data_IF_908690868212
#
_entry.id   IF_908690868212
#
_cell.length_a   1.000
_cell.length_b   1.000
_cell.length_c   1.000
_cell.angle_alpha   90.00
_cell.angle_beta   90.00
_cell.angle_gamma   90.00
#
_symmetry.space_group_name_H-M   'P 1'
#
loop_
_entity.id
_entity.type
_entity.pdbx_description
1 polymer ?
#
# COMPACT_ATOMS: atom_id res chain seq x y z
N UNK A 1 18.76 -3.06 38.89
CA UNK A 1 17.38 -3.12 39.00
C UNK A 1 17.18 -1.85 39.00
N UNK A 2 16.72 -0.92 39.94
CA UNK A 2 16.37 0.40 39.93
C UNK A 2 16.80 1.62 39.54
N UNK A 3 18.12 1.79 39.43
CA UNK A 3 19.32 2.35 38.79
C UNK A 3 19.28 2.60 36.97
N UNK A 4 18.30 1.20 36.90
CA UNK A 4 17.98 0.54 35.34
C UNK A 4 16.81 1.27 34.49
N UNK A 5 15.82 1.18 35.49
CA UNK A 5 14.31 1.40 34.91
C UNK A 5 14.14 3.12 35.45
N UNK A 6 15.22 3.46 36.04
CA UNK A 6 15.31 5.12 36.29
C UNK A 6 16.04 5.27 34.59
N UNK A 7 16.68 5.01 34.18
CA UNK A 7 17.38 5.33 33.12
C UNK A 7 16.55 5.16 31.99
N UNK A 8 15.77 3.69 31.55
CA UNK A 8 14.46 3.64 30.35
C UNK A 8 13.90 4.72 30.21
N UNK A 9 13.57 5.00 32.08
CA UNK A 9 11.85 6.12 32.02
C UNK A 9 13.09 6.91 31.73
N UNK A 10 14.19 7.69 31.64
CA UNK A 10 14.44 9.10 31.48
C UNK A 10 14.78 9.04 29.78
N UNK A 11 14.95 8.16 29.00
CA UNK A 11 15.15 7.69 27.87
C UNK A 11 13.94 7.85 27.18
N UNK A 12 12.64 7.21 27.32
CA UNK A 12 11.11 7.47 27.33
C UNK A 12 10.48 8.53 27.44
N UNK A 13 10.75 9.52 28.33
CA UNK A 13 10.42 10.97 28.36
C UNK A 13 10.91 11.65 27.94
N UNK A 14 12.47 11.37 27.24
CA UNK A 14 13.01 12.00 26.53
C UNK A 14 12.79 12.02 25.05
N UNK A 15 12.71 10.98 24.11
CA UNK A 15 11.87 10.67 22.89
C UNK A 15 10.67 11.47 23.07
N UNK A 16 9.50 11.01 23.87
CA UNK A 16 7.98 11.91 24.28
C UNK A 16 8.20 13.07 24.26
N UNK A 17 9.10 13.84 24.77
CA UNK A 17 9.24 15.78 24.49
C UNK A 17 9.88 15.17 23.24
N UNK A 18 10.89 14.93 23.03
CA UNK A 18 11.20 15.55 21.68
C UNK A 18 9.93 15.33 20.34
N UNK A 19 9.33 14.16 20.53
CA UNK A 19 8.13 13.64 19.63
C UNK A 19 7.06 15.13 19.65
N UNK A 20 6.90 15.70 21.24
CA UNK A 20 6.01 16.90 21.21
C UNK A 20 6.30 18.28 20.81
N UNK A 21 7.68 18.31 21.43
CA UNK A 21 8.92 19.79 20.17
C UNK A 21 8.47 19.70 19.19
N UNK A 22 8.26 18.62 18.44
CA UNK A 22 8.01 18.00 16.85
C UNK A 22 6.89 18.49 16.44
N UNK A 23 5.71 18.70 17.13
CA UNK A 23 4.39 18.57 17.17
C UNK A 23 3.52 20.02 17.59
N UNK A 24 4.51 21.05 17.93
CA UNK A 24 4.09 22.34 18.05
C UNK A 24 3.64 22.80 16.83
N UNK A 25 2.64 23.62 16.87
CA UNK A 25 2.50 24.20 15.11
C UNK A 25 2.78 25.22 15.01
N UNK A 26 4.05 25.84 14.08
CA UNK A 26 4.66 26.79 13.72
C UNK A 26 3.08 27.90 13.71
N UNK A 27 2.91 28.57 14.32
CA UNK A 27 1.95 30.13 13.80
C UNK A 27 2.46 31.20 13.42
N UNK A 28 2.55 31.17 12.32
CA UNK A 28 3.10 32.37 11.85
C UNK A 28 2.50 32.42 10.24
N UNK A 29 1.00 33.06 10.17
CA UNK A 29 0.71 33.75 8.89
C UNK A 29 -0.10 35.02 9.45
N UNK A 30 -0.07 36.48 8.10
CA UNK A 30 -0.74 37.25 8.17
C UNK A 30 -1.93 36.69 7.73
N UNK A 31 -3.38 37.79 7.77
CA UNK A 31 -4.45 37.15 7.37
C UNK A 31 -4.70 38.15 5.64
N UNK A 32 -4.94 36.79 4.69
CA UNK A 32 -6.36 37.13 4.18
C UNK A 32 -7.45 36.15 3.78
N UNK A 33 -8.49 36.81 4.21
CA UNK A 33 -9.68 36.32 3.94
C UNK A 33 -10.81 35.87 2.72
N UNK A 34 -11.19 34.90 3.46
CA UNK A 34 -11.96 34.07 2.43
C UNK A 34 -13.03 33.37 3.35
N UNK A 35 -14.20 33.55 3.33
CA UNK A 35 -15.30 32.91 4.04
C UNK A 35 -15.28 31.57 4.22
N UNK A 36 -15.48 30.32 4.66
CA UNK A 36 -16.31 29.37 5.07
C UNK A 36 -16.66 29.22 6.37
N UNK A 37 -17.34 29.21 6.96
CA UNK A 37 -17.55 28.58 8.17
C UNK A 37 -18.09 27.08 8.53
N UNK A 38 -17.38 26.69 9.47
CA UNK A 38 -18.11 25.60 10.32
C UNK A 38 -17.28 25.38 11.80
N UNK A 39 -17.87 26.43 12.48
CA UNK A 39 -17.58 26.15 13.98
C UNK A 39 -17.90 25.01 14.98
N UNK A 40 -17.55 24.42 15.79
CA UNK A 40 -17.85 23.26 16.35
C UNK A 40 -17.09 23.91 17.54
N UNK A 41 -17.46 24.29 18.79
CA UNK A 41 -17.73 24.98 20.05
C UNK A 41 -19.14 24.78 20.41
N UNK A 42 -19.19 24.36 21.73
CA UNK A 42 -20.46 24.80 22.46
C UNK A 42 -20.38 26.32 23.66
N UNK A 43 -21.41 26.57 23.59
CA UNK A 43 -21.44 27.93 24.78
C UNK A 43 -22.05 27.08 26.21
N UNK A 44 -21.96 27.31 27.03
CA UNK A 44 -22.13 27.27 28.36
C UNK A 44 -22.32 28.40 29.47
N UNK A 45 -23.25 29.09 29.51
CA UNK A 45 -23.39 30.44 30.52
C UNK A 45 -23.23 29.70 31.57
N UNK A 46 -22.78 30.34 32.97
CA UNK A 46 -22.66 30.30 34.04
C UNK A 46 -22.26 31.67 34.98
N UNK A 47 -23.47 31.99 35.88
CA UNK A 47 -23.07 32.92 36.60
C UNK A 47 -22.23 33.50 37.93
N UNK A 48 -21.84 34.42 38.19
CA UNK A 48 -21.34 34.79 39.28
C UNK A 48 -21.70 34.30 40.86
N UNK A 49 -20.68 33.84 41.48
CA UNK A 49 -20.00 34.11 42.83
C UNK A 49 -18.63 34.32 43.32
N UNK A 50 -18.48 35.28 44.17
CA UNK A 50 -16.89 35.11 44.68
C UNK A 50 -17.52 35.00 46.40
N UNK A 51 -15.96 34.08 46.63
CA UNK A 51 -15.86 34.23 48.09
C UNK A 51 -14.14 33.06 47.54
N UNK A 52 -13.35 34.47 48.52
CA UNK A 52 -11.86 34.14 48.73
C UNK A 52 -11.17 33.16 49.33
N UNK A 53 -10.27 33.17 48.99
CA UNK A 53 -8.82 33.25 49.95
C UNK A 53 -8.48 31.70 50.09
N UNK A 54 -6.88 31.27 49.84
CA UNK A 54 -5.81 30.85 50.13
C UNK A 54 -5.04 29.93 49.16
N UNK A 55 -3.49 30.08 49.07
CA UNK A 55 -3.03 29.18 48.09
C UNK A 55 -2.32 28.07 48.49
N UNK A 56 -2.25 26.66 47.59
CA UNK A 56 -0.89 26.02 47.71
C UNK A 56 -0.87 25.06 46.22
N UNK A 57 0.21 24.77 46.08
CA UNK A 57 0.21 24.34 44.04
C UNK A 57 -0.51 23.05 44.18
N UNK A 58 -1.64 22.71 43.38
CA UNK A 58 -2.26 21.16 43.45
C UNK A 58 -2.58 21.10 41.95
N UNK A 59 -1.91 21.41 41.14
CA UNK A 59 -2.20 21.74 39.39
C UNK A 59 -1.38 20.66 38.65
N UNK A 60 -2.16 19.15 39.34
CA UNK A 60 -2.19 17.85 38.56
C UNK A 60 -2.61 17.31 38.82
N UNK A 61 -3.88 16.99 38.55
CA UNK A 61 -5.16 15.94 38.17
C UNK A 61 -6.36 16.40 37.89
N UNK A 62 -6.58 16.42 36.46
CA UNK A 62 -7.88 16.33 35.88
C UNK A 62 -7.57 16.45 34.20
N UNK A 63 -7.30 15.00 33.79
CA UNK A 63 -8.46 14.63 32.42
C UNK A 63 -7.77 13.09 32.41
N UNK A 64 -8.49 12.15 33.69
CA UNK A 64 -8.44 10.64 33.56
C UNK A 64 -9.53 10.21 33.75
N UNK A 65 -10.61 10.13 33.54
CA UNK A 65 -11.87 9.13 33.34
C UNK A 65 -11.67 8.37 32.09
N UNK A 66 -12.00 6.74 32.55
CA UNK A 66 -12.38 5.91 33.64
C UNK A 66 -12.37 4.81 33.42
N UNK A 67 -12.33 3.73 34.39
CA UNK A 67 -12.09 2.56 34.19
C UNK A 67 -13.50 1.78 33.33
N UNK A 68 -12.85 0.65 33.03
CA UNK A 68 -13.83 -0.70 32.83
C UNK A 68 -12.90 -1.75 33.37
N UNK A 69 -13.22 -2.68 34.06
CA UNK A 69 -12.49 -3.97 34.19
C UNK A 69 -13.06 -5.13 33.56
N UNK A 70 -12.74 -6.03 33.20
CA UNK A 70 -13.04 -7.32 32.43
C UNK A 70 -11.80 -8.34 32.18
N UNK A 71 -12.36 -9.22 32.72
CA UNK A 71 -11.59 -10.52 33.14
C UNK A 71 -10.59 -11.04 31.94
N UNK A 72 -9.48 -12.37 32.44
CA UNK A 72 -8.95 -12.84 31.80
C UNK A 72 -9.65 -14.16 30.66
N UNK A 73 -9.33 -14.07 29.60
CA UNK A 73 -9.59 -15.77 28.81
C UNK A 73 -7.86 -15.81 28.31
N UNK A 74 -7.26 -16.64 28.68
CA UNK A 74 -6.15 -17.09 28.60
C UNK A 74 -6.49 -17.57 26.95
N UNK A 75 -5.66 -17.61 25.48
CA UNK A 75 -5.00 -18.19 24.43
C UNK A 75 -4.21 -17.77 23.79
N UNK A 76 -3.23 -18.47 23.62
CA UNK A 76 -2.05 -18.57 22.99
C UNK A 76 -0.67 -17.66 23.36
N UNK A 77 0.13 -18.70 24.20
CA UNK A 77 1.51 -18.06 24.96
C UNK A 77 2.13 -18.12 23.60
N UNK A 78 2.18 -16.58 22.85
CA UNK A 78 3.36 -17.08 21.39
C UNK A 78 4.33 -16.16 21.83
N UNK A 79 5.44 -17.05 22.29
CA UNK A 79 6.72 -16.27 23.20
C UNK A 79 7.40 -15.28 22.25
N UNK A 80 7.47 -13.77 22.81
CA UNK A 80 7.37 -12.61 22.40
C UNK A 80 9.16 -12.85 21.86
N UNK A 81 9.98 -13.41 21.84
CA UNK A 81 11.61 -13.59 21.50
C UNK A 81 11.61 -13.92 20.28
N UNK A 82 10.61 -14.49 19.55
CA UNK A 82 11.19 -15.31 18.54
C UNK A 82 10.40 -14.78 17.04
N UNK A 83 9.37 -13.86 16.97
CA UNK A 83 8.28 -13.40 15.82
C UNK A 83 9.36 -12.82 14.88
N UNK A 84 10.30 -11.75 15.65
CA UNK A 84 11.08 -10.77 14.95
C UNK A 84 12.36 -11.15 14.59
N UNK A 85 12.71 -12.83 14.88
CA UNK A 85 14.00 -13.59 14.58
C UNK A 85 13.43 -14.82 13.13
N UNK A 86 12.52 -15.70 13.44
CA UNK A 86 11.80 -16.28 12.75
C UNK A 86 11.27 -15.40 11.63
N UNK A 87 10.82 -14.38 11.04
CA UNK A 87 10.47 -13.85 9.76
C UNK A 87 11.40 -13.31 8.86
N UNK A 88 12.66 -13.03 9.58
CA UNK A 88 14.05 -12.36 9.00
C UNK A 88 14.98 -13.64 9.05
N UNK A 89 15.39 -14.76 8.89
CA UNK A 89 16.58 -15.86 9.24
C UNK A 89 15.88 -16.96 7.76
N UNK A 90 16.04 -15.54 6.84
CA UNK A 90 16.79 -16.29 5.37
C UNK A 90 16.96 -15.28 4.09
N UNK A 91 16.27 -13.49 5.02
CA UNK A 91 16.96 -12.77 3.70
C UNK A 91 18.39 -12.60 4.01
N UNK A 92 19.34 -13.05 3.56
CA UNK A 92 20.82 -12.52 3.23
C UNK A 92 21.17 -11.35 2.92
N UNK A 93 20.87 -10.08 3.73
CA UNK A 93 21.24 -8.58 3.78
C UNK A 93 22.48 -8.35 4.59
N UNK A 94 23.39 -9.25 4.15
CA UNK A 94 25.13 -9.22 4.78
C UNK A 94 25.67 -9.12 3.61
N UNK A 95 26.87 -8.42 3.98
CA UNK A 95 28.13 -8.57 2.39
C UNK A 95 28.81 -9.55 2.06
N UNK A 96 27.96 -10.95 2.08
CA UNK A 96 29.17 -11.79 2.25
C UNK A 96 27.64 -13.34 1.63
N UNK A 97 26.28 -13.06 1.17
CA UNK A 97 25.18 -13.74 0.93
C UNK A 97 25.91 -13.80 -0.62
N UNK A 98 26.25 -14.95 -1.21
CA UNK A 98 27.08 -15.09 -2.96
C UNK A 98 25.81 -14.36 -3.68
N UNK A 99 26.62 -13.46 -3.97
CA UNK A 99 25.92 -12.65 -5.63
C UNK A 99 26.39 -13.57 -7.02
N UNK A 100 25.31 -14.52 -7.24
CA UNK A 100 24.65 -14.20 -8.60
C UNK A 100 24.25 -12.72 -9.09
N UNK A 101 24.72 -11.50 -9.03
CA UNK A 101 25.14 -10.37 -9.02
C UNK A 101 24.17 -9.85 -10.13
N UNK A 102 23.31 -11.05 -10.57
CA UNK A 102 21.93 -10.19 -11.37
C UNK A 102 21.04 -9.23 -11.03
N UNK A 103 20.47 -8.80 -11.26
CA UNK A 103 19.49 -7.77 -10.99
C UNK A 103 17.70 -8.64 -11.64
N UNK A 104 17.33 -8.85 -10.66
CA UNK A 104 16.28 -9.93 -11.27
C UNK A 104 15.55 -8.33 -12.47
N UNK A 105 14.79 -9.40 -13.07
CA UNK A 105 14.56 -8.55 -14.89
C UNK A 105 13.24 -8.83 -14.22
N UNK A 106 11.96 -7.67 -15.44
CA UNK A 106 10.76 -7.80 -15.26
C UNK A 106 10.27 -9.45 -15.79
N UNK A 107 10.75 -9.26 -17.03
CA UNK A 107 10.47 -10.81 -17.62
C UNK A 107 11.54 -12.10 -16.76
N UNK A 108 11.76 -11.88 -15.06
CA UNK A 108 11.71 -13.18 -14.74
C UNK A 108 10.69 -13.59 -13.48
N UNK A 109 10.19 -12.08 -13.22
CA UNK A 109 9.04 -12.37 -12.49
C UNK A 109 7.58 -12.46 -13.07
N UNK A 110 7.29 -11.24 -13.74
CA UNK A 110 6.38 -11.45 -14.49
C UNK A 110 6.50 -11.93 -15.96
N UNK A 111 4.96 -12.32 -16.69
CA UNK A 111 4.79 -12.60 -17.85
C UNK A 111 4.58 -11.43 -18.97
N UNK A 112 4.99 -11.29 -19.74
CA UNK A 112 5.32 -10.03 -20.93
C UNK A 112 4.30 -10.61 -21.95
N UNK A 113 3.33 -9.79 -22.04
CA UNK A 113 2.94 -10.11 -23.57
C UNK A 113 3.38 -9.55 -24.39
N UNK A 114 3.14 -9.83 -25.95
CA UNK A 114 4.03 -9.40 -26.75
C UNK A 114 2.54 -8.93 -28.01
N UNK A 115 1.38 -9.98 -27.59
CA UNK A 115 0.10 -8.84 -28.29
C UNK A 115 -0.31 -7.73 -27.66
N UNK A 116 -1.87 -7.75 -28.52
CA UNK A 116 -2.69 -6.43 -27.88
C UNK A 116 -2.15 -5.52 -26.15
N UNK A 117 -2.38 -4.62 -25.92
CA UNK A 117 -1.56 -4.38 -24.88
C UNK A 117 -0.56 -4.85 -23.87
N UNK A 118 0.13 -5.63 -24.86
CA UNK A 118 1.63 -5.86 -23.79
C UNK A 118 2.50 -5.16 -23.79
N UNK A 119 3.36 -5.34 -22.81
CA UNK A 119 4.41 -4.79 -22.58
C UNK A 119 5.52 -4.66 -22.90
N UNK A 120 6.11 -6.04 -24.10
CA UNK A 120 7.25 -6.20 -25.00
C UNK A 120 8.46 -4.83 -25.14
N UNK A 121 7.60 -3.72 -25.59
CA UNK A 121 8.22 -2.80 -26.38
C UNK A 121 8.58 -1.83 -24.70
N UNK A 122 8.43 -2.05 -23.77
CA UNK A 122 8.58 -1.16 -22.77
C UNK A 122 9.64 -2.06 -21.42
N UNK A 123 9.76 -3.29 -21.82
CA UNK A 123 10.98 -4.20 -20.49
C UNK A 123 11.90 -3.17 -20.37
N UNK A 124 12.84 -3.09 -20.79
CA UNK A 124 13.80 -1.95 -21.10
C UNK A 124 13.67 -0.82 -19.45
N UNK A 125 12.53 -0.12 -19.86
CA UNK A 125 11.89 0.70 -18.98
C UNK A 125 11.19 0.01 -17.79
N UNK A 126 10.56 -0.98 -17.76
CA UNK A 126 9.77 -1.69 -16.60
C UNK A 126 11.26 -2.24 -15.84
N UNK A 127 12.22 -3.00 -16.47
CA UNK A 127 13.30 -3.22 -15.70
C UNK A 127 14.04 -2.39 -14.47
N UNK A 128 13.80 -0.97 -15.25
CA UNK A 128 14.35 0.42 -14.64
C UNK A 128 13.50 0.46 -13.42
N UNK A 129 12.17 0.59 -13.65
CA UNK A 129 11.27 0.31 -12.82
C UNK A 129 10.99 -0.53 -11.75
N UNK A 130 11.20 -2.33 -11.60
CA UNK A 130 11.33 -3.12 -10.99
C UNK A 130 12.84 -2.95 -10.29
N UNK A 131 13.80 -2.51 -10.61
CA UNK A 131 15.19 -2.46 -10.10
C UNK A 131 15.03 -0.73 -8.54
N UNK A 132 14.03 0.09 -9.56
CA UNK A 132 13.82 1.40 -7.98
C UNK A 132 12.83 0.88 -7.23
N UNK A 133 11.94 -0.09 -7.73
CA UNK A 133 11.08 -0.54 -6.52
C UNK A 133 11.80 -1.37 -5.58
N UNK A 134 12.55 -2.14 -5.96
CA UNK A 134 13.44 -3.11 -5.32
C UNK A 134 14.57 -2.13 -4.10
N UNK A 135 15.52 -0.97 -4.80
CA UNK A 135 15.59 -0.03 -4.03
C UNK A 135 14.57 0.51 -3.24
N UNK A 136 13.54 0.98 -3.41
CA UNK A 136 12.48 1.32 -2.40
C UNK A 136 12.17 0.38 -0.91
N UNK A 137 11.98 -0.97 -1.70
CA UNK A 137 11.68 -1.54 -0.66
C UNK A 137 12.94 -2.46 0.27
N UNK A 138 14.06 -2.31 -0.68
CA UNK A 138 15.13 -2.72 0.67
C UNK A 138 15.54 -1.70 1.87
N UNK A 139 14.97 -0.28 1.16
CA UNK A 139 15.28 0.94 2.39
C UNK A 139 13.87 0.55 3.45
N UNK A 140 12.56 0.67 3.31
CA UNK A 140 11.55 0.19 4.00
C UNK A 140 11.88 -1.17 5.00
N UNK A 141 11.95 -2.23 4.38
CA UNK A 141 12.59 -3.55 5.03
C UNK A 141 14.09 -3.20 6.21
N UNK A 142 14.95 -2.44 5.68
CA UNK A 142 15.95 -2.16 6.07
C UNK A 142 15.33 -0.92 7.78
N UNK A 143 14.69 0.23 7.40
CA UNK A 143 13.94 0.64 8.22
C UNK A 143 12.78 0.16 9.44
N UNK A 144 12.28 -0.99 8.91
CA UNK A 144 11.63 -2.19 10.00
C UNK A 144 12.45 -2.86 10.54
N UNK A 145 13.54 -3.39 9.88
CA UNK A 145 14.67 -4.13 11.05
C UNK A 145 15.11 -3.14 11.89
N UNK A 146 15.60 -1.81 11.79
CA UNK A 146 16.12 -0.79 12.46
C UNK A 146 15.46 -0.28 13.48
N UNK A 147 13.85 -0.17 13.48
CA UNK A 147 12.71 -0.01 14.12
C UNK A 147 13.31 0.59 15.60
N UNK A 148 13.89 -0.77 16.31
CA UNK A 148 14.56 -0.85 17.56
C UNK A 148 15.71 0.58 17.92
N UNK A 149 16.48 0.49 16.59
CA UNK A 149 17.73 1.57 16.87
C UNK A 149 17.80 2.71 16.53
N UNK A 150 17.15 2.95 15.55
CA UNK A 150 16.77 3.84 14.51
C UNK A 150 15.72 5.20 14.97
N UNK A 151 16.09 6.05 15.56
CA UNK A 151 15.17 6.81 15.95
C UNK A 151 14.32 7.49 14.92
N UNK A 152 14.50 7.73 13.23
CA UNK A 152 14.43 8.32 12.45
C UNK A 152 13.37 7.08 11.66
N UNK A 153 13.99 6.26 12.05
CA UNK A 153 12.93 4.84 11.56
C UNK A 153 11.78 4.68 11.96
N UNK A 154 11.50 4.99 13.27
CA UNK A 154 10.30 4.89 14.50
C UNK A 154 9.65 6.26 14.15
N UNK A 155 10.14 7.13 13.75
CA UNK A 155 9.42 8.52 13.50
C UNK A 155 8.57 8.26 12.36
N UNK A 156 9.32 7.54 11.09
CA UNK A 156 8.96 7.14 9.89
C UNK A 156 7.72 6.41 10.22
N UNK A 157 7.60 5.25 10.58
CA UNK A 157 6.72 4.39 11.46
C UNK A 157 5.51 4.64 12.20
N UNK A 158 5.84 5.50 13.03
CA UNK A 158 5.03 6.46 13.57
C UNK A 158 3.88 7.35 12.40
N UNK A 159 4.89 8.25 11.63
CA UNK A 159 4.36 9.04 10.69
C UNK A 159 3.11 8.55 10.00
N UNK A 160 3.39 7.19 9.11
CA UNK A 160 2.52 6.75 7.61
C UNK A 160 1.70 5.43 8.70
N UNK A 161 1.94 5.07 9.71
CA UNK A 161 0.71 3.80 10.42
C UNK A 161 1.13 3.78 11.40
N UNK A 162 0.65 5.01 12.13
CA UNK A 162 1.03 4.64 13.75
C UNK A 162 1.67 4.58 14.99
N UNK A 163 2.27 3.58 14.04
CA UNK A 163 3.26 2.70 15.47
C UNK A 163 4.36 3.19 16.35
N UNK A 164 3.10 3.10 17.44
CA UNK A 164 3.68 3.75 18.83
C UNK A 164 5.40 2.78 19.45
N UNK A 165 6.13 3.23 20.40
CA UNK A 165 7.00 2.86 20.69
C UNK A 165 6.53 2.15 22.17
N UNK A 166 7.26 1.39 22.50
CA UNK A 166 7.42 0.48 23.77
C UNK A 166 8.34 1.27 24.50
N UNK A 167 8.46 0.49 26.06
CA UNK A 167 9.33 1.51 27.02
C UNK A 167 10.73 1.29 26.35
N UNK A 168 10.85 0.05 25.97
CA UNK A 168 12.39 0.15 25.68
C UNK A 168 12.64 0.39 24.38
N UNK A 169 11.68 1.22 23.29
CA UNK A 169 11.89 1.43 22.31
C UNK A 169 11.38 0.27 20.92
N UNK A 170 10.89 -0.56 21.72
CA UNK A 170 10.14 -1.79 20.46
C UNK A 170 9.09 -1.66 20.40
N UNK A 171 8.53 -1.75 19.59
CA UNK A 171 6.83 -1.70 19.20
C UNK A 171 6.14 -2.03 20.25
N UNK A 172 4.91 -1.14 20.51
CA UNK A 172 4.39 -1.42 21.59
C UNK A 172 3.10 -2.40 21.38
N UNK A 173 3.32 -4.05 21.11
CA UNK A 173 2.46 -4.78 21.12
C UNK A 173 1.58 -4.96 21.79
N UNK A 174 1.68 -4.48 23.22
CA UNK A 174 0.45 -4.60 24.50
C UNK A 174 -0.87 -4.18 23.82
N UNK A 175 -1.05 -3.23 22.70
CA UNK A 175 -2.19 -2.65 21.84
C UNK A 175 -2.28 -3.52 20.87
N UNK A 176 -3.91 -4.11 20.66
CA UNK A 176 -4.25 -4.78 19.95
C UNK A 176 -3.78 -4.31 18.92
N UNK A 177 -4.23 -3.13 18.25
CA UNK A 177 -4.35 -2.47 17.14
C UNK A 177 -3.04 -2.01 16.78
N UNK A 178 -2.38 -1.86 17.12
CA UNK A 178 -0.43 -1.64 16.87
C UNK A 178 -0.45 -3.64 16.67
N UNK A 179 -0.61 -4.47 17.22
CA UNK A 179 -0.02 -6.09 17.11
C UNK A 179 -0.20 -6.20 15.71
N UNK A 180 -1.65 -5.97 15.39
CA UNK A 180 -2.09 -6.45 13.84
C UNK A 180 -1.70 -5.56 13.22
N UNK A 181 -1.63 -4.35 13.26
CA UNK A 181 -1.01 -3.60 12.03
C UNK A 181 0.13 -3.79 11.75
N UNK A 182 1.22 -4.30 12.80
CA UNK A 182 2.54 -3.84 13.40
C UNK A 182 2.92 -5.48 12.40
N UNK A 183 2.05 -6.52 12.33
CA UNK A 183 2.05 -7.98 11.95
C UNK A 183 1.59 -7.96 10.32
N UNK A 184 0.84 -7.29 10.10
CA UNK A 184 0.32 -7.18 8.72
C UNK A 184 0.94 -6.65 7.75
N UNK A 185 1.65 -5.09 8.59
CA UNK A 185 3.59 -4.94 7.54
C UNK A 185 3.80 -5.91 7.46
N UNK A 186 4.91 -6.28 8.53
CA UNK A 186 5.43 -7.35 8.31
C UNK A 186 5.04 -8.56 6.76
N UNK A 187 3.67 -8.79 6.96
CA UNK A 187 3.50 -9.99 5.93
C UNK A 187 3.41 -9.49 4.68
N UNK A 188 3.10 -8.22 4.22
CA UNK A 188 3.41 -7.48 2.89
C UNK A 188 4.52 -7.28 2.75
N UNK A 189 5.28 -6.56 3.46
CA UNK A 189 6.73 -6.61 3.35
C UNK A 189 7.43 -7.85 2.55
N UNK A 190 7.10 -8.98 3.71
CA UNK A 190 7.52 -10.35 3.69
C UNK A 190 7.35 -10.93 1.89
N UNK A 191 6.15 -10.66 1.62
CA UNK A 191 5.04 -11.30 0.30
C UNK A 191 6.31 -10.51 -1.18
N UNK A 192 6.32 -8.88 -0.98
CA UNK A 192 6.84 -8.59 -1.85
C UNK A 192 7.97 -8.54 -2.08
N UNK A 193 8.85 -8.97 -0.83
CA UNK A 193 10.47 -9.42 -0.67
C UNK A 193 10.55 -11.09 -1.88
N UNK A 194 9.71 -11.43 -1.14
CA UNK A 194 9.33 -13.03 -1.90
C UNK A 194 9.41 -12.70 -3.26
N UNK A 195 8.58 -11.81 -3.74
CA UNK A 195 7.95 -11.39 -5.15
C UNK A 195 9.23 -11.00 -6.20
N UNK A 196 9.55 -9.91 -5.41
CA UNK A 196 11.38 -8.98 -6.00
C UNK A 196 11.92 -10.06 -6.11
N UNK A 197 12.39 -11.36 -5.13
CA UNK A 197 13.94 -11.97 -5.16
C UNK A 197 13.71 -12.97 -6.28
N UNK A 198 12.58 -12.56 -7.15
CA UNK A 198 12.13 -13.93 -8.23
C UNK A 198 11.67 -15.10 -7.84
N UNK A 199 11.29 -15.37 -6.29
CA UNK A 199 10.93 -16.38 -5.60
C UNK A 199 9.15 -16.70 -6.10
N UNK A 200 8.68 -15.78 -6.94
CA UNK A 200 6.70 -15.79 -7.14
C UNK A 200 6.05 -15.22 -6.23
N UNK A 201 4.78 -15.64 -5.84
CA UNK A 201 3.26 -15.62 -5.75
C UNK A 201 3.43 -16.64 -4.35
N UNK A 202 3.29 -15.74 -3.31
CA UNK A 202 3.26 -17.30 -2.06
C UNK A 202 2.00 -18.26 -2.29
N UNK A 203 1.19 -17.29 -3.29
CA UNK A 203 -0.16 -18.00 -3.01
C UNK A 203 -0.90 -18.20 -4.63
N UNK A 204 -0.11 -18.42 -5.45
CA UNK A 204 -0.47 -18.49 -6.95
C UNK A 204 -1.89 -19.17 -7.05
N UNK A 205 -2.45 -18.78 -8.27
CA UNK A 205 -3.51 -19.37 -8.83
C UNK A 205 -2.71 -20.71 -9.65
N UNK A 206 -2.13 -20.31 -10.53
CA UNK A 206 -1.24 -21.13 -11.41
C UNK A 206 -0.50 -21.15 -10.67
N UNK A 207 0.16 -22.47 -10.16
CA UNK A 207 1.64 -23.04 -9.39
C UNK A 207 2.62 -23.08 -10.45
N UNK A 208 3.52 -22.15 -10.30
CA UNK A 208 4.88 -22.38 -11.41
C UNK A 208 4.43 -21.15 -12.23
N UNK A 209 3.58 -20.67 -12.50
CA UNK A 209 3.45 -19.29 -13.79
C UNK A 209 3.60 -17.91 -13.02
N UNK A 210 4.32 -17.14 -13.84
CA UNK A 210 4.64 -15.58 -13.32
C UNK A 210 3.20 -14.80 -13.64
N UNK A 211 2.97 -14.02 -12.24
CA UNK A 211 2.05 -12.89 -12.97
C UNK A 211 1.51 -12.44 -14.62
N UNK A 212 0.83 -11.92 -14.94
CA UNK A 212 1.07 -11.50 -16.29
C UNK A 212 1.12 -10.01 -15.95
N UNK A 213 1.82 -9.20 -16.90
CA UNK A 213 1.99 -7.46 -17.14
C UNK A 213 1.38 -7.37 -18.17
N UNK A 214 0.47 -6.08 -17.90
CA UNK A 214 0.00 -5.22 -19.33
C UNK A 214 0.12 -4.34 -19.51
N UNK A 215 0.97 -3.20 -20.40
CA UNK A 215 1.06 -1.85 -20.45
C UNK A 215 -0.11 -1.41 -21.50
N UNK A 216 -1.29 -1.54 -21.54
CA UNK A 216 -2.33 -1.19 -21.88
C UNK A 216 -3.74 -1.76 -21.50
N UNK A 217 -4.79 -0.87 -21.78
CA UNK A 217 -6.65 -1.42 -21.60
C UNK A 217 -6.06 -2.25 -23.01
N UNK A 218 -6.01 -2.54 -23.85
CA UNK A 218 -6.11 -3.27 -25.50
C UNK A 218 -6.10 -5.02 -24.92
N UNK A 219 -4.80 -4.95 -24.00
CA UNK A 219 -4.88 -6.43 -23.35
C UNK A 219 -6.48 -7.00 -23.09
N UNK A 220 -7.83 -6.47 -23.40
CA UNK A 220 -8.94 -7.11 -22.54
C UNK A 220 -10.00 -6.14 -23.62
N UNK A 221 -10.87 -7.58 -24.30
CA UNK A 221 -11.61 -7.06 -25.03
C UNK A 221 -13.12 -7.18 -24.44
N UNK A 222 -13.72 -5.63 -24.25
CA UNK A 222 -14.98 -5.69 -23.67
C UNK A 222 -16.12 -6.57 -24.08
N UNK A 223 -16.87 -7.17 -22.91
CA UNK A 223 -17.65 -7.73 -23.43
C UNK A 223 -19.03 -7.50 -22.87
N UNK A 224 -20.38 -7.95 -22.82
CA UNK A 224 -21.96 -7.95 -22.75
C UNK A 224 -21.63 -8.87 -21.76
N UNK A 225 -22.61 -8.66 -20.78
CA UNK A 225 -22.86 -10.15 -19.89
C UNK A 225 -23.89 -11.18 -20.12
N UNK A 226 -24.61 -10.54 -21.62
CA UNK A 226 -25.61 -11.32 -22.29
C UNK A 226 -24.71 -12.04 -23.47
N UNK A 227 -23.32 -11.81 -23.98
CA UNK A 227 -22.87 -12.93 -24.92
C UNK A 227 -22.19 -14.06 -24.20
N UNK A 228 -22.44 -15.21 -25.32
CA UNK A 228 -22.04 -16.52 -25.00
C UNK A 228 -20.49 -16.48 -24.45
N UNK A 229 -19.91 -17.32 -23.16
CA UNK A 229 -18.88 -17.47 -22.81
C UNK A 229 -18.05 -18.18 -23.39
N UNK A 230 -17.16 -17.91 -23.20
CA UNK A 230 -15.96 -19.11 -23.80
C UNK A 230 -14.73 -19.95 -22.87
N UNK A 231 -14.59 -20.88 -23.33
CA UNK A 231 -13.80 -22.00 -22.75
C UNK A 231 -12.54 -22.08 -22.72
N UNK A 232 -11.35 -22.64 -21.95
CA UNK A 232 -9.89 -22.14 -22.32
C UNK A 232 -9.28 -22.65 -23.92
N UNK A 233 -9.89 -22.99 -24.62
CA UNK A 233 -9.56 -22.98 -25.86
C UNK A 233 -9.85 -21.78 -26.87
N UNK A 234 -11.38 -20.99 -25.84
CA UNK A 234 -11.56 -19.97 -26.80
C UNK A 234 -12.73 -20.09 -27.53
N UNK A 235 -13.37 -21.53 -27.65
CA UNK A 235 -14.47 -21.74 -28.18
C UNK A 235 -15.82 -21.28 -27.31
N UNK A 236 -16.98 -21.17 -27.98
CA UNK A 236 -18.30 -20.83 -27.05
C UNK A 236 -18.87 -21.91 -26.73
N UNK A 237 -19.19 -21.52 -25.00
CA UNK A 237 -20.06 -23.03 -24.37
C UNK A 237 -21.69 -23.19 -25.07
N UNK A 238 -21.58 -24.38 -25.45
CA UNK A 238 -23.13 -25.04 -25.77
C UNK A 238 -23.85 -25.15 -24.94
N UNK A 239 -24.65 -24.50 -24.74
CA UNK A 239 -25.57 -25.03 -23.14
C UNK A 239 -26.85 -25.76 -24.04
N UNK A 240 -27.08 -26.29 -25.07
CA UNK A 240 -28.32 -26.94 -25.81
C UNK A 240 -28.02 -27.35 -27.25
N UNK A 241 -28.32 -28.68 -27.87
CA UNK A 241 -27.71 -28.83 -29.24
C UNK A 241 -29.43 -29.69 -29.77
N UNK A 242 -29.29 -29.50 -31.11
CA UNK A 242 -30.61 -29.77 -32.00
C UNK A 242 -30.65 -31.50 -31.83
N UNK A 243 -31.45 -32.14 -30.91
CA UNK A 243 -31.67 -33.66 -30.76
C UNK A 243 -31.34 -34.56 -32.26
N UNK A 244 -31.66 -34.21 -33.39
CA UNK A 244 -32.05 -34.45 -34.62
C UNK A 244 -30.44 -34.58 -35.63
N UNK A 245 -30.18 -33.22 -35.45
CA UNK A 245 -29.02 -32.66 -35.98
C UNK A 245 -27.40 -32.29 -35.52
N UNK A 246 -27.67 -32.19 -33.63
CA UNK A 246 -26.15 -32.28 -33.15
C UNK A 246 -25.80 -31.12 -33.12
N UNK A 247 -26.44 -29.61 -34.29
CA UNK A 247 -25.85 -28.50 -34.03
C UNK A 247 -26.24 -27.93 -32.74
N UNK A 248 -25.69 -26.94 -32.28
CA UNK A 248 -26.16 -25.75 -31.44
C UNK A 248 -26.98 -25.19 -31.83
N UNK A 249 -27.67 -25.21 -30.66
CA UNK A 249 -29.20 -24.07 -30.60
C UNK A 249 -29.50 -22.98 -29.51
N UNK A 250 -28.29 -23.14 -28.45
CA UNK A 250 -28.84 -22.33 -27.78
C UNK A 250 -26.94 -22.24 -26.92
N UNK A 251 -26.15 -20.75 -26.47
CA UNK A 251 -25.08 -21.04 -25.74
C UNK A 251 -25.52 -20.68 -24.01
N UNK A 252 -24.28 -20.64 -23.39
CA UNK A 252 -24.12 -20.63 -22.20
C UNK A 252 -24.03 -19.21 -21.94
N UNK A 253 -24.12 -18.24 -21.36
CA UNK A 253 -24.07 -16.74 -21.45
C UNK A 253 -22.73 -16.35 -20.20
N UNK A 254 -22.37 -15.47 -20.02
CA UNK A 254 -22.00 -14.64 -19.05
C UNK A 254 -22.39 -14.56 -17.95
N UNK A 255 -23.46 -14.04 -18.40
CA UNK A 255 -24.84 -13.46 -17.09
C UNK A 255 -25.00 -15.00 -16.41
N UNK A 256 -25.00 -15.80 -17.11
CA UNK A 256 -25.20 -17.36 -16.49
C UNK A 256 -24.35 -18.11 -15.75
N UNK A 257 -23.07 -18.07 -16.22
CA UNK A 257 -22.00 -18.56 -15.62
C UNK A 257 -21.33 -17.64 -14.44
N UNK A 258 -21.22 -16.45 -14.53
CA UNK A 258 -20.62 -15.54 -13.47
C UNK A 258 -21.97 -15.27 -12.82
N UNK A 259 -22.70 -15.62 -12.58
CA UNK A 259 -23.83 -14.90 -11.78
C UNK A 259 -23.55 -14.52 -10.42
N UNK A 260 -22.83 -14.97 -9.76
CA UNK A 260 -21.74 -14.76 -8.23
C UNK A 260 -21.50 -13.50 -8.36
N UNK A 261 -20.45 -13.04 -8.86
CA UNK A 261 -19.29 -12.37 -9.57
C UNK A 261 -20.65 -10.66 -9.85
N UNK A 262 -21.36 -10.88 -11.03
CA UNK A 262 -22.52 -9.78 -11.14
C UNK A 262 -23.04 -9.53 -9.79
N UNK A 263 -23.79 -10.25 -9.14
CA UNK A 263 -24.27 -10.02 -7.53
C UNK A 263 -23.75 -9.83 -7.15
N UNK A 264 -22.43 -9.58 -6.66
CA UNK A 264 -21.47 -9.48 -5.74
C UNK A 264 -20.69 -7.94 -6.37
N UNK A 265 -20.37 -7.91 -7.46
CA UNK A 265 -20.34 -6.44 -7.89
C UNK A 265 -21.50 -6.40 -9.36
N UNK A 266 -22.34 -5.74 -9.30
CA UNK A 266 -23.33 -4.79 -9.90
C UNK A 266 -22.80 -4.38 -11.07
N UNK A 267 -21.83 -3.74 -10.84
CA UNK A 267 -21.07 -2.02 -11.77
C UNK A 267 -20.17 -3.20 -12.42
N UNK A 268 -19.57 -4.20 -12.33
CA UNK A 268 -18.41 -5.54 -12.94
C UNK A 268 -18.92 -5.70 -14.48
N UNK A 269 -18.17 -5.19 -15.31
CA UNK A 269 -17.60 -5.09 -16.73
C UNK A 269 -16.81 -6.42 -17.07
N UNK A 270 -17.31 -7.55 -17.41
CA UNK A 270 -16.49 -8.83 -18.10
C UNK A 270 -15.23 -8.16 -19.27
N UNK A 271 -13.81 -8.61 -18.95
CA UNK A 271 -13.30 -8.24 -20.66
C UNK A 271 -12.73 -9.93 -20.69
N UNK A 272 -12.59 -10.25 -22.07
CA UNK A 272 -11.85 -11.17 -22.45
C UNK A 272 -11.04 -11.18 -22.57
N UNK A 273 -9.56 -11.76 -22.37
CA UNK A 273 -8.20 -11.90 -22.14
C UNK A 273 -7.74 -12.82 -23.32
N UNK A 274 -7.46 -12.89 -24.64
CA UNK A 274 -6.79 -13.41 -25.51
C UNK A 274 -5.41 -14.19 -24.81
N UNK A 275 -4.97 -13.45 -23.90
CA UNK A 275 -3.48 -13.44 -23.81
C UNK A 275 -3.33 -15.21 -22.81
N UNK A 276 -4.70 -15.29 -22.37
CA UNK A 276 -4.39 -16.83 -21.32
C UNK A 276 -6.18 -17.51 -21.47
N UNK A 277 -7.08 -16.75 -22.58
CA UNK A 277 -8.49 -17.19 -23.19
C UNK A 277 -8.91 -17.55 -21.89
N UNK A 278 -9.31 -16.22 -21.25
CA UNK A 278 -10.39 -16.19 -19.85
C UNK A 278 -10.47 -14.65 -19.97
N UNK A 279 -11.18 -14.47 -18.69
CA UNK A 279 -11.80 -13.62 -18.28
C UNK A 279 -11.26 -12.52 -17.08
N UNK A 280 -11.25 -11.61 -17.19
CA UNK A 280 -10.94 -10.04 -16.29
C UNK A 280 -12.22 -9.45 -16.08
N UNK A 281 -12.62 -9.14 -14.64
CA UNK A 281 -13.48 -8.23 -14.23
C UNK A 281 -12.89 -6.85 -13.75
N UNK A 282 -13.58 -6.03 -14.15
CA UNK A 282 -12.68 -4.54 -13.68
C UNK A 282 -14.82 -3.69 -13.50
N UNK A 283 -14.37 -2.86 -12.77
CA UNK A 283 -15.66 -1.84 -12.34
C UNK A 283 -15.42 -0.51 -12.37
N UNK A 284 -14.75 0.06 -13.13
CA UNK A 284 -14.69 1.11 -13.68
C UNK A 284 -15.41 1.89 -15.06
N UNK A 285 -15.28 0.92 -15.89
CA UNK A 285 -15.74 1.32 -17.35
C UNK A 285 -15.96 0.16 -18.55
N UNK A 286 -16.83 0.18 -18.85
CA UNK A 286 -17.35 -0.96 -19.92
C UNK A 286 -16.71 -1.41 -21.26
N UNK A 287 -15.94 -0.47 -21.67
CA UNK A 287 -15.14 -0.44 -22.99
C UNK A 287 -13.73 -0.12 -22.87
N UNK A 288 -13.34 -0.16 -21.49
CA UNK A 288 -11.77 -0.37 -22.02
C UNK A 288 -11.33 -0.46 -19.80
N UNK A 289 -10.38 -1.37 -20.13
CA UNK A 289 -9.83 -1.82 -18.96
C UNK A 289 -8.61 -0.61 -18.25
N UNK A 290 -8.54 0.86 -18.97
CA UNK A 290 -8.19 1.63 -18.74
C UNK A 290 -8.26 3.05 -19.22
N UNK A 291 -9.19 3.39 -18.68
CA UNK A 291 -10.13 4.39 -18.68
C UNK A 291 -9.69 6.21 -18.76
N UNK A 292 -9.89 6.42 -19.33
CA UNK A 292 -9.39 8.22 -19.29
C UNK A 292 -9.99 8.89 -18.41
N UNK A 293 -10.73 8.60 -17.73
CA UNK A 293 -11.64 9.23 -16.93
C UNK A 293 -12.32 8.28 -15.77
N UNK A 294 -11.74 8.16 -14.37
CA UNK A 294 -12.24 7.35 -13.17
C UNK A 294 -12.75 8.63 -12.33
N UNK A 295 -13.68 8.41 -11.30
CA UNK A 295 -14.12 8.91 -10.94
C UNK A 295 -13.95 8.45 -8.96
N UNK A 296 -13.19 9.51 -8.39
CA UNK A 296 -12.56 8.58 -7.39
C UNK A 296 -13.83 8.80 -5.96
N UNK A 297 -13.66 7.87 -5.12
CA UNK A 297 -14.69 8.06 -3.92
C UNK A 297 -15.08 9.45 -3.51
N UNK A 298 -14.26 10.65 -3.73
CA UNK A 298 -14.75 12.02 -3.41
C UNK A 298 -15.48 12.92 -4.54
N UNK A 299 -15.85 11.66 -5.61
CA UNK A 299 -16.27 12.44 -7.11
C UNK A 299 -15.33 13.41 -7.93
N UNK A 300 -13.98 12.84 -7.59
CA UNK A 300 -13.36 13.97 -8.65
C UNK A 300 -12.96 12.87 -9.55
N UNK A 301 -12.37 13.61 -10.84
CA UNK A 301 -12.09 13.47 -11.91
C UNK A 301 -10.75 12.93 -11.56
N UNK A 302 -10.26 11.60 -12.03
CA UNK A 302 -8.97 10.85 -12.35
C UNK A 302 -8.76 10.32 -13.71
N UNK A 303 -7.50 9.88 -13.94
CA UNK A 303 -7.20 8.80 -14.81
C UNK A 303 -6.42 7.70 -14.43
N UNK A 304 -6.54 6.62 -14.38
CA UNK A 304 -6.67 5.39 -14.27
C UNK A 304 -4.95 5.26 -14.55
N UNK A 305 -4.08 5.04 -13.46
CA UNK A 305 -2.53 4.95 -14.06
C UNK A 305 -2.12 3.60 -14.03
N UNK A 306 -2.77 2.42 -13.36
CA UNK A 306 -2.69 0.75 -13.40
C UNK A 306 -3.63 0.51 -12.44
N UNK A 307 -3.63 -1.03 -12.44
CA UNK A 307 -4.81 -1.56 -11.82
C UNK A 307 -4.13 -2.94 -11.56
N UNK A 308 -4.30 -4.12 -10.43
CA UNK A 308 -4.35 -5.42 -10.13
C UNK A 308 -5.44 -6.53 -10.21
N UNK A 309 -5.48 -6.62 -10.92
CA UNK A 309 -7.68 -7.40 -10.98
C UNK A 309 -7.18 -8.72 -9.68
N UNK A 310 -8.62 -8.76 -9.07
CA UNK A 310 -8.90 -9.21 -8.28
C UNK A 310 -8.43 -10.86 -8.41
N UNK A 311 -7.68 -11.64 -7.16
CA UNK A 311 -7.78 -12.85 -7.49
C UNK A 311 -9.04 -13.67 -7.41
N UNK A 312 -9.41 -14.44 -8.70
CA UNK A 312 -10.52 -14.94 -8.56
C UNK A 312 -10.39 -16.57 -9.31
N UNK A 313 -11.18 -17.76 -8.09
CA UNK A 313 -10.56 -18.75 -8.45
C UNK A 313 -11.25 -19.97 -9.43
N UNK A 314 -12.31 -19.08 -10.19
CA UNK A 314 -13.06 -20.04 -11.24
C UNK A 314 -12.27 -20.40 -12.43
N UNK A 315 -11.75 -22.01 -11.97
CA UNK A 315 -11.25 -22.65 -12.97
C UNK A 315 -12.03 -23.28 -13.75
N UNK A 316 -13.36 -23.93 -13.45
CA UNK A 316 -14.38 -25.05 -13.65
C UNK A 316 -15.80 -24.33 -13.64
N UNK A 317 -16.77 -24.71 -14.39
CA UNK A 317 -17.89 -23.88 -14.57
C UNK A 317 -18.74 -25.29 -14.41
N UNK A 318 -19.38 -25.87 -13.22
CA UNK A 318 -20.48 -26.50 -13.81
C UNK A 318 -21.85 -26.07 -13.07
N UNK A 319 -22.63 -26.03 -14.52
CA UNK A 319 -23.82 -25.53 -14.08
C UNK A 319 -25.04 -25.94 -14.95
N UNK A 320 -25.97 -26.63 -14.50
CA UNK A 320 -26.83 -27.26 -15.28
C UNK A 320 -26.76 -28.60 -16.21
N UNK A 321 -25.32 -29.46 -15.75
CA UNK A 321 -24.76 -30.47 -16.18
C UNK A 321 -24.15 -30.07 -17.28
N UNK A 322 -23.54 -29.13 -17.60
CA UNK A 322 -22.82 -28.29 -18.63
C UNK A 322 -21.69 -28.10 -17.78
N UNK A 323 -20.03 -28.99 -17.75
CA UNK A 323 -18.89 -28.66 -17.65
C UNK A 323 -17.94 -28.11 -18.87
N UNK A 324 -17.47 -27.35 -18.37
CA UNK A 324 -16.58 -26.42 -19.13
C UNK A 324 -15.01 -25.99 -17.70
N UNK A 325 -14.40 -25.50 -18.61
CA UNK A 325 -13.14 -25.20 -18.18
C UNK A 325 -12.67 -23.83 -18.79
N UNK A 326 -12.11 -22.60 -17.84
CA UNK A 326 -11.90 -21.45 -18.43
C UNK A 326 -10.73 -21.55 -18.46
N UNK A 327 -9.99 -20.43 -19.30
CA UNK A 327 -8.43 -20.10 -19.30
C UNK A 327 -8.33 -19.22 -18.17
N UNK A 328 -7.05 -18.91 -17.33
CA UNK A 328 -6.95 -18.96 -16.34
C UNK A 328 -5.29 -18.09 -15.94
N UNK A 329 -5.23 -17.37 -15.53
CA UNK A 329 -3.74 -16.90 -15.39
C UNK A 329 -3.75 -16.34 -13.67
N UNK A 330 -2.37 -16.09 -13.08
CA UNK A 330 -2.26 -15.33 -11.87
C UNK A 330 -2.92 -14.31 -11.90
N UNK A 331 -3.05 -13.62 -10.87
CA UNK A 331 -3.64 -11.81 -10.89
C UNK A 331 -2.91 -11.39 -12.00
N UNK A 332 -3.55 -10.09 -13.04
CA UNK A 332 -2.90 -9.67 -13.96
C UNK A 332 -2.33 -8.10 -13.38
N UNK A 333 -1.60 -7.11 -13.92
CA UNK A 333 -1.39 -5.76 -13.60
C UNK A 333 -1.07 -5.45 -14.66
N UNK A 334 -1.90 -3.96 -15.00
CA UNK A 334 -2.45 -3.20 -16.09
C UNK A 334 -1.89 -2.13 -15.85
N UNK A 335 -0.64 -1.87 -16.44
CA UNK A 335 -0.18 -0.55 -16.59
C UNK A 335 -0.55 0.62 -17.62
N UNK A 336 -1.56 1.56 -17.02
CA UNK A 336 -2.10 2.36 -18.33
C UNK A 336 -1.13 3.41 -18.84
N UNK A 337 -1.55 3.54 -19.82
CA UNK A 337 -0.79 4.39 -20.54
C UNK A 337 -0.18 5.95 -19.73
N UNK A 338 -1.15 6.11 -18.91
CA UNK A 338 -1.49 7.23 -17.94
C UNK A 338 -0.24 7.06 -16.81
N UNK A 339 0.42 5.87 -16.72
CA UNK A 339 1.72 5.26 -15.67
C UNK A 339 2.89 5.73 -16.38
N UNK A 340 2.99 6.05 -17.71
CA UNK A 340 4.58 6.10 -18.32
C UNK A 340 3.92 7.98 -18.44
N UNK A 341 3.40 8.52 -18.31
CA UNK A 341 3.03 9.92 -17.98
C UNK A 341 3.78 10.42 -17.22
N UNK A 342 4.23 11.86 -17.04
CA UNK A 342 4.15 12.44 -15.53
C UNK A 342 3.10 12.12 -15.01
N UNK A 343 2.49 12.19 -13.50
CA UNK A 343 1.17 12.43 -12.90
C UNK A 343 1.65 13.57 -12.07
N UNK A 344 0.56 13.74 -11.73
CA UNK A 344 0.34 14.52 -9.81
C UNK A 344 1.13 13.81 -9.16
N UNK A 345 0.29 12.69 -8.55
CA UNK A 345 1.27 11.51 -7.92
C UNK A 345 2.08 11.20 -8.41
N UNK A 346 3.31 10.46 -7.95
CA UNK A 346 4.57 9.60 -8.44
C UNK A 346 5.27 10.26 -9.93
N UNK A 347 5.43 11.97 -9.09
CA UNK A 347 5.67 12.36 -10.29
C UNK A 347 7.36 12.57 -11.11
N UNK A 348 8.06 12.39 -10.23
CA UNK A 348 9.46 12.15 -10.54
C UNK A 348 9.83 11.68 -11.69
N UNK A 349 10.14 12.06 -12.56
CA UNK A 349 10.67 10.95 -13.48
C UNK A 349 11.47 9.31 -13.72
N UNK A 350 12.54 9.28 -12.46
CA UNK A 350 13.12 8.48 -11.57
C UNK A 350 13.51 8.60 -10.48
N UNK A 351 14.10 7.67 -9.61
CA UNK A 351 14.47 7.76 -8.43
C UNK A 351 15.67 8.23 -8.24
N UNK A 352 17.02 7.76 -9.39
CA UNK A 352 18.18 8.31 -9.49
C UNK A 352 17.71 10.01 -9.59
N UNK A 353 16.61 10.52 -10.16
CA UNK A 353 16.23 11.69 -10.06
C UNK A 353 15.90 12.75 -9.02
N UNK A 354 14.73 11.83 -8.17
CA UNK A 354 14.31 12.37 -7.08
C UNK A 354 15.18 12.42 -5.93
N UNK A 355 16.60 11.39 -5.85
CA UNK A 355 17.85 11.89 -4.97
C UNK A 355 18.82 12.00 -5.50
N UNK A 356 18.95 13.34 -6.92
CA UNK A 356 20.10 13.72 -7.23
C UNK A 356 21.03 14.59 -6.76
N UNK A 357 22.11 14.95 -6.42
CA UNK A 357 22.72 15.72 -5.36
C UNK A 357 22.58 17.22 -6.05
N UNK A 358 21.53 17.30 -6.99
CA UNK A 358 21.59 19.00 -7.61
C UNK A 358 19.58 18.82 -7.15
N UNK A 359 19.12 17.84 -6.73
CA UNK A 359 17.58 17.24 -6.27
C UNK A 359 17.17 17.11 -5.12
N UNK A 360 18.18 16.74 -4.50
CA UNK A 360 17.84 16.37 -2.77
C UNK A 360 18.23 17.03 -2.23
N UNK A 361 16.43 17.03 -1.37
CA UNK A 361 16.38 18.06 -0.02
C UNK A 361 17.25 18.89 0.38
N UNK A 362 17.15 20.26 0.85
CA UNK A 362 17.65 20.63 2.29
C UNK A 362 16.87 20.42 3.24
N UNK A 363 16.98 20.16 4.95
CA UNK A 363 16.36 20.11 5.52
C UNK A 363 15.79 21.66 5.97
N UNK A 364 14.23 21.87 6.42
CA UNK A 364 13.48 22.87 6.69
C UNK A 364 13.18 23.56 5.68
N UNK A 365 13.47 22.99 3.65
CA UNK A 365 13.25 23.98 2.86
C UNK A 365 11.43 23.95 3.28
N UNK A 366 10.99 24.85 2.87
CA UNK A 366 9.92 25.31 2.15
C UNK A 366 9.47 25.16 0.98
N UNK A 367 10.47 24.91 0.36
CA UNK A 367 10.13 24.69 -1.72
C UNK A 367 8.79 23.14 -1.62
N UNK A 368 7.89 23.45 -2.12
CA UNK A 368 6.99 22.41 -2.09
C UNK A 368 7.32 21.62 -3.03
N UNK A 369 8.38 21.91 -4.44
CA UNK A 369 8.60 20.93 -5.17
C UNK A 369 9.45 19.73 -4.90
N UNK A 370 10.02 19.84 -3.34
CA UNK A 370 10.77 18.53 -3.01
C UNK A 370 10.04 18.27 -1.84
N UNK A 371 8.48 18.23 -1.76
CA UNK A 371 7.48 17.41 -0.73
C UNK A 371 7.93 15.97 -1.29
N UNK A 372 7.48 15.11 -0.23
CA UNK A 372 7.39 13.72 -0.09
C UNK A 372 6.90 13.02 -1.60
N UNK A 373 5.50 13.91 -1.63
CA UNK A 373 4.38 13.26 -2.69
C UNK A 373 4.95 13.62 -4.25
N UNK A 374 6.24 14.84 -4.29
CA UNK A 374 6.90 15.27 -5.52
C UNK A 374 7.80 14.31 -6.09
N UNK A 375 8.85 14.09 -4.97
CA UNK A 375 9.55 13.05 -5.13
C UNK A 375 9.63 11.14 -5.27
N UNK A 376 8.14 11.02 -5.46
CA UNK A 376 8.12 9.63 -5.61
C UNK A 376 8.09 9.18 -6.98
N UNK A 377 9.09 8.42 -7.69
CA UNK A 377 8.92 8.14 -8.78
C UNK A 377 7.81 7.57 -9.45
N UNK A 378 8.25 7.88 -11.13
CA UNK A 378 6.67 6.80 -12.13
C UNK A 378 6.83 5.65 -11.46
N UNK A 379 7.54 4.61 -11.14
CA UNK A 379 8.37 3.58 -10.81
C UNK A 379 8.00 2.87 -10.25
N UNK A 380 6.99 4.17 -8.98
CA UNK A 380 6.07 3.60 -7.45
C UNK A 380 4.91 2.81 -7.76
N UNK A 381 4.20 3.59 -9.26
CA UNK A 381 3.31 3.06 -9.96
C UNK A 381 3.12 1.29 -9.88
N UNK A 382 4.42 0.77 -10.41
CA UNK A 382 4.12 -0.62 -10.83
C UNK A 382 4.75 -1.24 -9.08
N UNK A 383 5.50 -0.43 -8.32
CA UNK A 383 5.63 -0.71 -7.09
C UNK A 383 4.27 -1.11 -5.93
N UNK A 384 3.62 -0.24 -6.20
CA UNK A 384 2.04 0.35 -5.85
C UNK A 384 1.45 -1.06 -6.02
N UNK A 385 1.29 -1.66 -7.33
CA UNK A 385 0.69 -2.72 -8.06
C UNK A 385 0.89 -3.84 -7.49
N UNK A 386 2.41 -4.12 -7.19
CA UNK A 386 2.85 -5.42 -6.94
C UNK A 386 2.58 -5.61 -5.25
N UNK A 387 2.52 -4.77 -4.46
CA UNK A 387 1.44 -5.23 -3.35
C UNK A 387 0.15 -5.18 -3.39
N UNK A 388 -0.77 -5.02 -4.50
CA UNK A 388 -1.62 -5.64 -4.56
C UNK A 388 -1.65 -6.58 -4.83
N UNK A 389 -0.67 -7.38 -5.84
CA UNK A 389 -0.34 -8.44 -6.57
C UNK A 389 -0.20 -9.57 -5.87
N UNK A 390 0.44 -9.27 -4.89
CA UNK A 390 1.43 -10.71 -3.48
C UNK A 390 0.64 -11.08 -2.75
N UNK A 391 -0.83 -9.97 -2.67
CA UNK A 391 -1.48 -10.15 -1.46
C UNK A 391 -2.84 -11.14 -1.93
N UNK A 392 -3.06 -11.99 -0.61
CA UNK A 392 -3.99 -12.48 -0.57
C UNK A 392 -5.45 -12.52 -1.25
N UNK A 393 -5.54 -11.04 -0.80
CA UNK A 393 -7.14 -10.69 -1.07
C UNK A 393 -7.24 -9.21 -1.94
N UNK A 394 -8.14 -8.38 -2.01
CA UNK A 394 -8.18 -7.32 -2.69
C UNK A 394 -7.55 -6.09 -1.55
N UNK A 395 -6.13 -6.11 -1.31
CA UNK A 395 -5.86 -5.32 -0.83
C UNK A 395 -6.62 -3.70 -0.57
N UNK A 396 -7.02 -2.82 -0.29
CA UNK A 396 -7.98 -1.62 -0.57
C UNK A 396 -7.40 -0.46 -0.81
N UNK A 397 -7.17 0.50 -1.72
CA UNK A 397 -6.67 1.69 -1.96
C UNK A 397 -7.27 2.78 -1.07
N UNK A 398 -7.09 3.05 0.19
CA UNK A 398 -7.95 3.76 1.25
C UNK A 398 -7.38 4.89 1.38
N UNK A 399 -6.51 5.39 0.55
CA UNK A 399 -5.84 6.62 0.28
C UNK A 399 -4.87 6.64 -0.19
N UNK A 400 -4.94 7.54 -1.57
CA UNK A 400 -3.87 8.03 -2.27
C UNK A 400 -3.05 9.32 -1.44
N UNK A 401 -4.07 10.36 -0.94
CA UNK A 401 -3.20 11.66 -0.63
C UNK A 401 -2.40 11.51 0.23
N UNK A 402 -0.90 12.01 0.42
CA UNK A 402 0.40 12.18 1.85
C UNK A 402 -0.73 12.70 3.01
N UNK A 403 -1.18 13.75 3.02
CA UNK A 403 -2.03 14.44 3.86
C UNK A 403 -3.05 13.40 4.57
N UNK A 404 -3.95 12.38 3.64
CA UNK A 404 -4.69 11.60 4.06
C UNK A 404 -4.11 10.54 4.86
N UNK A 405 -3.14 9.54 4.25
CA UNK A 405 -2.33 9.10 5.03
C UNK A 405 -1.76 8.56 6.21
N UNK A 406 -1.22 10.11 6.60
CA UNK A 406 -0.53 10.77 7.89
C UNK A 406 -1.47 11.15 8.76
N UNK A 407 -2.45 11.91 8.01
CA UNK A 407 -3.79 11.55 9.40
C UNK A 407 -4.38 10.65 9.75
N UNK A 408 -4.33 9.30 8.85
CA UNK A 408 -4.76 8.12 9.46
C UNK A 408 -3.54 7.54 10.04
N UNK A 409 -2.20 7.30 9.72
CA UNK A 409 -1.84 7.58 10.70
C UNK A 409 -1.35 7.76 11.91
N UNK A 410 -1.76 8.84 12.66
CA UNK A 410 -1.98 9.93 13.39
C UNK A 410 -3.04 9.62 14.10
N UNK A 411 -4.38 9.11 13.28
CA UNK A 411 -5.46 8.47 14.04
C UNK A 411 -5.32 6.81 14.96
N UNK A 412 -5.82 6.34 15.97
CA UNK A 412 -5.54 5.68 16.85
C UNK A 412 -6.80 4.37 16.16
N UNK A 413 -7.07 3.37 16.39
CA UNK A 413 -7.66 2.13 16.18
C UNK A 413 -8.27 1.92 14.57
N UNK A 414 -9.11 1.95 13.89
CA UNK A 414 -9.71 1.43 13.02
C UNK A 414 -8.65 1.98 11.95
N UNK A 415 -8.30 3.18 11.84
CA UNK A 415 -7.33 4.27 10.96
C UNK A 415 -6.19 3.31 11.00
N UNK A 416 -5.78 2.73 12.04
CA UNK A 416 -4.28 2.07 11.68
C UNK A 416 -4.27 0.92 10.78
N UNK A 417 -5.41 -0.22 10.66
CA UNK A 417 -5.66 -1.34 10.08
C UNK A 417 -6.10 -0.64 8.71
N UNK A 418 -6.57 0.57 8.49
CA UNK A 418 -6.70 1.22 7.10
C UNK A 418 -5.37 1.39 6.31
N UNK A 419 -4.50 2.06 7.35
CA UNK A 419 -2.89 2.02 6.34
C UNK A 419 -2.30 0.97 6.83
N UNK A 420 -2.15 -0.08 7.49
CA UNK A 420 -1.54 -1.32 7.52
C UNK A 420 -2.15 -2.33 6.14
N UNK A 421 -2.96 -2.02 5.50
CA UNK A 421 -3.43 -2.35 4.35
C UNK A 421 -3.35 -1.51 2.89
N UNK A 422 -3.19 -0.21 3.14
CA UNK A 422 -2.74 0.81 2.00
C UNK A 422 -1.33 0.49 1.40
N UNK A 423 -1.26 0.30 -0.14
CA UNK A 423 -0.15 -0.10 -0.40
C UNK A 423 0.48 1.56 -0.58
N UNK A 424 -0.35 2.56 -1.33
CA UNK A 424 0.03 3.89 -1.25
C UNK A 424 1.08 4.51 0.06
N UNK A 425 0.89 3.81 1.38
CA UNK A 425 1.34 3.84 2.77
C UNK A 425 2.17 3.28 2.64
N UNK A 426 3.02 2.49 1.82
CA UNK A 426 4.12 1.50 2.13
C UNK A 426 4.86 2.76 1.11
N UNK A 427 4.48 3.11 -0.12
CA UNK A 427 5.70 3.56 -0.82
C UNK A 427 5.63 5.01 -0.76
N UNK A 428 5.24 6.11 0.20
CA UNK A 428 5.42 6.68 0.81
C UNK A 428 6.71 6.94 1.88
N UNK A 429 6.51 5.98 2.87
CA UNK A 429 6.83 5.43 3.69
C UNK A 429 8.59 5.11 2.95
N UNK A 430 8.58 3.85 2.16
CA UNK A 430 9.82 3.12 1.20
C UNK A 430 10.49 4.77 1.00
N UNK A 431 9.87 5.12 0.14
CA UNK A 431 10.46 6.95 -0.31
C UNK A 431 11.10 7.44 0.86
N UNK A 432 10.47 8.17 1.90
CA UNK A 432 11.03 8.44 3.14
C UNK A 432 11.99 7.89 3.53
N UNK A 433 12.01 6.23 3.82
CA UNK A 433 13.15 5.54 4.01
C UNK A 433 14.53 5.47 3.62
N UNK A 434 14.30 5.68 1.80
CA UNK A 434 15.30 5.80 1.07
C UNK A 434 15.96 7.08 1.32
N UNK A 435 15.32 8.02 1.06
CA UNK A 435 16.11 9.88 1.43
C UNK A 435 16.48 9.50 3.00
N UNK A 436 15.98 8.69 4.18
CA UNK A 436 16.83 9.11 5.25
C UNK A 436 18.22 8.30 5.62
N UNK A 437 17.88 7.05 4.19
CA UNK A 437 19.23 5.81 4.59
C UNK A 437 20.39 6.35 3.59
N UNK A 438 19.76 6.72 2.40
CA UNK A 438 20.63 7.10 1.27
C UNK A 438 20.88 8.37 0.78
N UNK A 439 21.37 9.61 1.62
CA UNK A 439 22.15 10.55 1.54
C UNK A 439 23.09 10.20 0.52
N UNK A 440 22.54 11.29 -0.61
CA UNK A 440 24.13 11.49 -1.57
C UNK A 440 25.15 12.16 -0.90
N UNK A 441 26.38 11.88 -1.34
CA UNK A 441 27.61 12.04 -1.03
C UNK A 441 27.82 14.07 -0.46
N UNK A 442 28.45 14.09 0.42
CA UNK A 442 28.31 15.47 0.89
C UNK A 442 26.85 16.62 1.40
N UNK A 443 25.84 15.27 1.31
CA UNK A 443 24.39 15.69 1.93
C UNK A 443 23.98 15.37 2.68
N UNK A 444 23.26 15.49 3.54
CA UNK A 444 22.75 15.86 5.68
C UNK A 444 21.74 14.79 5.03
N UNK A 445 21.88 13.61 5.44
CA UNK A 445 20.15 12.97 5.85
C UNK A 445 18.82 13.80 6.31
N UNK A 446 17.78 13.27 5.17
CA UNK A 446 16.48 14.17 5.39
C UNK A 446 15.73 13.31 6.01
N UNK A 447 14.49 13.44 6.88
CA UNK A 447 13.09 13.14 7.31
C UNK A 447 12.35 13.29 6.62
N UNK A 448 11.26 12.50 6.73
CA UNK A 448 9.66 13.00 6.10
C UNK A 448 8.88 12.68 8.01
N UNK A 449 8.42 13.58 8.33
CA UNK A 449 7.39 13.74 9.12
C UNK A 449 6.13 14.11 9.27
N UNK A 450 5.91 14.72 7.57
CA UNK A 450 4.75 15.57 7.13
C UNK A 450 5.13 15.31 5.20
N UNK A 451 4.79 15.94 5.16
CA UNK A 451 5.10 16.35 3.36
C UNK A 451 6.28 17.15 3.21
N UNK A 452 7.04 18.20 4.38
CA UNK A 452 8.00 18.80 4.30
C UNK A 452 9.02 17.91 4.48
N UNK A 453 10.69 18.28 3.81
CA UNK A 453 11.73 17.95 4.74
C UNK A 453 12.55 18.03 6.11
N UNK A 454 13.04 17.59 6.76
CA UNK A 454 13.30 17.57 8.41
C UNK A 454 14.64 16.86 8.02
N UNK A 455 15.50 17.82 9.08
CA UNK A 455 16.85 16.78 9.30
C UNK A 455 16.97 15.63 10.07
N UNK A 456 17.19 14.91 9.55
CA UNK A 456 17.39 13.56 10.49
C UNK A 456 18.09 13.66 11.83
N UNK A 457 17.70 13.15 12.49
CA UNK A 457 18.05 12.64 13.98
C UNK A 457 19.37 11.84 13.96
N UNK A 458 20.41 12.57 15.17
CA UNK A 458 21.86 11.98 14.78
C UNK A 458 21.69 10.19 15.07
N UNK A 459 21.94 9.24 14.17
CA UNK A 459 22.18 7.73 14.43
C UNK A 459 22.70 7.28 15.79
#
# INVERSE_FOLDING_TARGET
MAKEIKKKNQTYRSTLRLISKVFQPLSILHPREAHLQTSCAPRLNMRWSLVALWPLPSLCLFLLVGACPQERHAAYDVDPGNSTKALFRRVRTGPGGGTDGSTVTTSQVFLIDSGDGGCASQEALLDGWLNEATELHDAITTAYADYQTNLGARILWFTFFGIMPGPDNSVDLNRQDTANAWANIGDHLSRVTQFLSGSGLRDPQISGENPRLFCSGDAGIPQDWGQPIKDKNGNEVVSEKDPDTGLPVAYLTLNEAFLAIKRQWADSYPFWMPAFNGYAFDNMDPTTMCPDKVIDADGKQGVRAASTTKPWPLKHVDKDDIEFDLGQSNRIVILCPRAFSPQVLHSAPSLAQAVSADRYPAAGSSDESIYLDRLVPQSATLYHEIYHLTDNSNTPDTAYSLDKIIAAGCAAGAALATTSHNPESFIYMAMAAYMLLNAPEGKTPVMYNGAAPMAAPPR
#
